data_IF_320292925774
#
_entry.id   IF_320292925774
#
_cell.length_a   1.000
_cell.length_b   1.000
_cell.length_c   1.000
_cell.angle_alpha   90.00
_cell.angle_beta   90.00
_cell.angle_gamma   90.00
#
_symmetry.space_group_name_H-M   'P 1'
#
loop_
_entity.id
_entity.type
_entity.pdbx_description
1 polymer ?
#
# COMPACT_ATOMS: atom_id res chain seq x y z
N UNK A 1 -18.33 -2.36 36.76
CA UNK A 1 -16.96 -1.62 36.00
C UNK A 1 -16.55 -3.08 35.39
N UNK A 2 -16.47 -3.20 33.96
CA UNK A 2 -15.59 -2.29 32.90
C UNK A 2 -16.12 -2.64 31.73
N UNK A 3 -16.67 -1.57 31.02
CA UNK A 3 -17.62 -1.94 29.18
C UNK A 3 -16.16 -1.71 28.88
N UNK A 4 -15.81 -3.06 27.61
CA UNK A 4 -14.97 -2.86 26.70
C UNK A 4 -15.65 -3.40 25.47
N UNK A 5 -16.56 -2.00 24.77
CA UNK A 5 -17.32 -2.15 23.56
C UNK A 5 -16.09 -2.59 22.22
N UNK A 6 -15.25 -3.22 21.99
CA UNK A 6 -14.68 -2.98 20.56
C UNK A 6 -15.54 -3.56 19.82
N UNK A 7 -16.51 -2.56 18.91
CA UNK A 7 -17.24 -2.73 17.58
C UNK A 7 -16.37 -3.10 16.85
N UNK A 8 -15.77 -4.07 16.48
CA UNK A 8 -15.45 -4.73 15.12
C UNK A 8 -16.46 -5.02 14.11
N UNK A 9 -16.90 -4.67 13.34
CA UNK A 9 -17.82 -4.98 12.22
C UNK A 9 -17.37 -6.17 12.08
N UNK A 10 -17.95 -7.33 12.41
CA UNK A 10 -17.90 -8.54 11.99
C UNK A 10 -18.74 -8.67 10.20
N UNK A 11 -18.36 -8.55 9.72
CA UNK A 11 -18.85 -8.76 7.81
C UNK A 11 -19.59 -10.07 8.33
N UNK A 12 -20.76 -10.67 8.29
CA UNK A 12 -21.43 -11.48 7.87
C UNK A 12 -21.03 -11.98 6.96
N UNK A 13 -20.18 -13.74 6.75
CA UNK A 13 -19.57 -14.04 5.36
C UNK A 13 -21.11 -15.08 5.67
N UNK A 14 -22.04 -14.97 4.86
CA UNK A 14 -22.77 -16.21 4.61
C UNK A 14 -21.87 -17.83 3.53
N UNK A 15 -21.96 -18.87 4.46
CA UNK A 15 -21.85 -19.93 3.67
C UNK A 15 -21.38 -20.18 2.57
N UNK A 16 -20.52 -21.16 1.90
CA UNK A 16 -20.52 -21.69 0.61
C UNK A 16 -21.42 -21.69 -0.48
N UNK A 17 -22.85 -21.30 0.16
CA UNK A 17 -24.09 -21.62 -0.85
C UNK A 17 -24.84 -20.32 -1.43
N UNK A 18 -24.89 -18.98 -0.20
CA UNK A 18 -25.59 -17.86 -0.80
C UNK A 18 -25.07 -16.83 -1.69
N UNK A 19 -26.01 -16.40 -2.47
CA UNK A 19 -25.30 -15.54 -3.54
C UNK A 19 -24.52 -14.38 -2.65
N UNK A 20 -23.39 -13.96 -3.59
CA UNK A 20 -22.55 -12.94 -3.23
C UNK A 20 -21.44 -13.65 -2.17
N UNK A 21 -21.14 -15.05 -1.93
CA UNK A 21 -20.22 -15.51 -1.09
C UNK A 21 -18.91 -15.39 -2.29
N UNK A 22 -17.89 -14.94 -2.09
CA UNK A 22 -16.32 -14.72 -2.42
C UNK A 22 -15.84 -16.40 -1.11
N UNK A 23 -15.38 -17.34 -2.73
CA UNK A 23 -14.69 -18.53 -1.86
C UNK A 23 -13.64 -17.33 -0.91
N UNK A 24 -13.29 -18.22 0.35
CA UNK A 24 -12.00 -18.05 1.36
C UNK A 24 -10.84 -17.68 0.41
N UNK A 25 -10.08 -16.49 0.35
CA UNK A 25 -8.60 -16.49 0.14
C UNK A 25 -7.81 -18.23 0.72
N UNK A 26 -7.28 -18.86 -0.20
CA UNK A 26 -6.59 -19.78 0.88
C UNK A 26 -5.95 -18.94 1.72
N UNK A 27 -5.51 -19.95 2.91
CA UNK A 27 -4.44 -19.37 3.91
C UNK A 27 -3.44 -18.83 3.16
N UNK A 28 -2.84 -18.09 3.52
CA UNK A 28 -1.71 -17.08 2.53
C UNK A 28 -0.58 -18.18 3.10
N UNK A 29 -0.24 -19.10 1.77
CA UNK A 29 1.15 -20.06 2.13
C UNK A 29 2.20 -18.97 2.12
N UNK A 30 2.16 -17.63 2.17
CA UNK A 30 3.25 -16.69 2.45
C UNK A 30 4.63 -17.21 3.37
N UNK A 31 5.16 -18.11 2.79
CA UNK A 31 6.46 -18.52 3.46
C UNK A 31 7.24 -17.56 2.71
N UNK A 32 7.43 -16.45 4.07
CA UNK A 32 8.51 -15.15 3.57
C UNK A 32 10.01 -15.59 3.50
N UNK A 33 10.00 -15.81 2.40
CA UNK A 33 11.29 -15.77 1.27
C UNK A 33 12.36 -15.13 1.29
N UNK A 34 12.85 -15.58 2.89
CA UNK A 34 14.25 -14.30 3.04
C UNK A 34 13.74 -12.99 3.33
N UNK A 35 14.62 -12.11 4.54
CA UNK A 35 15.20 -11.09 5.01
C UNK A 35 15.54 -10.10 3.81
N UNK A 36 14.89 -8.88 3.31
CA UNK A 36 15.37 -8.14 2.96
C UNK A 36 16.90 -7.40 3.19
N UNK A 37 18.02 -8.28 2.47
CA UNK A 37 19.20 -7.37 3.20
C UNK A 37 19.10 -5.64 2.79
N UNK A 38 19.48 -5.07 3.98
CA UNK A 38 19.48 -3.75 4.41
C UNK A 38 19.34 -2.93 2.78
N UNK A 39 20.69 -3.23 1.81
CA UNK A 39 20.70 -3.08 0.79
C UNK A 39 19.16 -2.94 0.18
N UNK A 40 18.84 -3.95 -0.04
CA UNK A 40 17.46 -4.00 -0.79
C UNK A 40 16.44 -3.10 -0.09
N UNK A 41 16.04 -2.97 0.86
CA UNK A 41 15.48 -2.12 2.01
C UNK A 41 15.45 -0.76 1.20
N UNK A 42 17.09 -0.61 1.29
CA UNK A 42 17.08 0.96 0.86
C UNK A 42 16.49 1.05 -0.42
N UNK A 43 16.96 0.26 -1.33
CA UNK A 43 16.63 0.60 -3.22
C UNK A 43 15.13 0.42 -2.85
N UNK A 44 14.27 -0.61 -2.18
CA UNK A 44 12.86 -0.02 -2.22
C UNK A 44 11.95 1.01 -1.99
N UNK A 45 12.49 1.38 -0.41
CA UNK A 45 12.65 2.93 -0.24
C UNK A 45 13.04 3.98 -0.95
N UNK A 46 14.18 3.94 -2.14
CA UNK A 46 14.30 4.92 -2.81
C UNK A 46 13.39 5.03 -4.41
N UNK A 47 13.08 3.51 -4.83
CA UNK A 47 11.97 3.43 -5.59
C UNK A 47 10.59 4.03 -5.50
N UNK A 48 9.95 3.80 -3.97
CA UNK A 48 8.78 4.26 -3.23
C UNK A 48 8.79 6.06 -3.39
N UNK A 49 10.35 6.39 -2.78
CA UNK A 49 10.40 8.14 -2.38
C UNK A 49 10.32 8.66 -4.38
N UNK A 50 11.09 7.94 -5.11
CA UNK A 50 10.53 8.20 -6.53
C UNK A 50 9.66 8.55 -7.15
N UNK A 51 8.85 7.14 -6.92
CA UNK A 51 7.62 6.84 -7.63
C UNK A 51 6.41 7.78 -6.66
N UNK A 52 6.71 8.42 -5.28
CA UNK A 52 5.69 9.65 -4.64
C UNK A 52 6.19 10.87 -5.16
N UNK A 53 7.04 11.16 -4.91
CA UNK A 53 7.59 12.53 -5.69
C UNK A 53 8.86 12.88 -6.59
N UNK A 54 8.84 11.88 -7.59
CA UNK A 54 9.66 12.04 -8.23
C UNK A 54 9.28 13.01 -9.54
N UNK A 55 7.99 13.53 -9.23
CA UNK A 55 7.63 14.32 -10.33
C UNK A 55 7.97 15.64 -9.87
N UNK A 56 7.69 16.19 -8.54
CA UNK A 56 8.17 17.42 -8.03
C UNK A 56 9.94 18.02 -9.00
N UNK A 57 10.63 17.45 -9.37
CA UNK A 57 11.71 17.38 -9.97
C UNK A 57 11.78 16.85 -11.53
N UNK A 58 10.77 16.79 -11.79
CA UNK A 58 10.68 16.28 -13.66
C UNK A 58 10.76 17.67 -13.82
N UNK A 59 11.08 17.86 -15.50
CA UNK A 59 11.25 18.94 -15.84
C UNK A 59 9.99 18.93 -16.99
N UNK A 60 8.98 19.42 -16.28
CA UNK A 60 7.49 19.05 -17.15
C UNK A 60 7.07 20.54 -18.01
N UNK A 61 7.95 21.60 -17.39
CA UNK A 61 8.10 22.78 -18.10
C UNK A 61 8.40 22.95 -19.07
N UNK A 62 7.22 22.85 -20.13
CA UNK A 62 8.33 23.09 -21.65
C UNK A 62 8.69 24.37 -22.13
N UNK A 63 7.92 25.67 -21.17
CA UNK A 63 8.15 27.30 -21.64
C UNK A 63 9.55 27.55 -20.11
N UNK A 64 9.91 27.11 -19.58
CA UNK A 64 10.85 27.24 -18.19
C UNK A 64 10.14 28.16 -17.65
N UNK A 65 9.15 28.65 -16.84
CA UNK A 65 8.73 29.34 -16.40
C UNK A 65 9.09 29.64 -15.02
N UNK A 66 9.36 28.19 -14.74
CA UNK A 66 9.59 28.30 -13.43
C UNK A 66 10.86 29.44 -12.45
N UNK A 67 11.95 29.50 -13.46
CA UNK A 67 13.28 30.26 -13.03
C UNK A 67 12.95 31.50 -13.70
N UNK A 68 12.25 32.24 -14.06
CA UNK A 68 12.01 33.54 -14.17
C UNK A 68 11.70 34.28 -12.62
N UNK A 69 13.04 34.70 -12.11
CA UNK A 69 12.91 35.39 -10.87
C UNK A 69 12.56 36.65 -11.05
N UNK A 70 11.86 37.25 -10.13
CA UNK A 70 11.31 38.32 -9.79
C UNK A 70 12.47 39.57 -9.71
#
# INVERSE_FOLDING_TARGET
>A
MEVLVTAGIRFYRPGGGAFGHLAEPPRSVFEPQGSLSAENSQRVQLINAFRRYGYLEAQLDPLGLQNVEK
#
